data_IF_723911553091
#
_entry.id   IF_723911553091
#
_cell.length_a   1.000
_cell.length_b   1.000
_cell.length_c   1.000
_cell.angle_alpha   90.00
_cell.angle_beta   90.00
_cell.angle_gamma   90.00
#
_symmetry.space_group_name_H-M   'P 1'
#
loop_
_entity.id
_entity.type
_entity.pdbx_description
1 polymer ?
#
# COMPACT_ATOMS: atom_id res chain seq x y z
N UNK A 1 -31.92 10.13 14.30
CA UNK A 1 -30.62 9.89 13.20
C UNK A 1 -29.14 10.10 14.08
N UNK A 2 -28.22 9.43 14.11
CA UNK A 2 -27.52 9.49 14.62
C UNK A 2 -25.95 10.07 13.90
N UNK A 3 -25.24 10.99 14.08
CA UNK A 3 -24.52 11.59 13.42
C UNK A 3 -23.30 10.84 14.38
N UNK A 4 -22.42 10.38 13.19
CA UNK A 4 -21.44 9.55 13.57
C UNK A 4 -19.57 9.92 13.29
N UNK A 5 -20.00 11.14 12.49
CA UNK A 5 -18.87 11.89 11.88
C UNK A 5 -18.74 13.04 11.61
N UNK A 6 -17.84 14.14 11.71
CA UNK A 6 -18.32 15.48 11.29
C UNK A 6 -16.95 15.99 11.76
N UNK A 7 -16.67 16.47 10.52
CA UNK A 7 -15.26 17.49 10.61
C UNK A 7 -15.13 18.51 9.07
N UNK A 8 -13.81 19.07 8.96
CA UNK A 8 -13.80 19.91 8.37
C UNK A 8 -12.70 19.36 6.80
N UNK A 9 -13.10 19.67 5.74
CA UNK A 9 -12.06 19.18 4.68
C UNK A 9 -11.46 20.61 4.17
N UNK A 10 -10.74 20.87 3.67
CA UNK A 10 -9.59 21.83 2.94
C UNK A 10 -9.50 21.49 1.67
N UNK A 11 -9.96 21.47 1.14
CA UNK A 11 -10.24 21.27 -0.64
C UNK A 11 -8.90 22.27 -1.43
N UNK A 12 -7.83 21.85 -1.46
CA UNK A 12 -6.96 22.64 -2.65
C UNK A 12 -7.34 22.61 -3.82
N UNK A 13 -6.98 24.51 -4.94
CA UNK A 13 -7.75 24.12 -5.89
C UNK A 13 -6.51 23.09 -6.82
N UNK A 14 -6.37 22.54 -7.79
CA UNK A 14 -5.83 21.86 -8.50
C UNK A 14 -5.11 21.03 -7.58
N UNK A 15 -5.53 19.67 -6.60
CA UNK A 15 -5.45 18.94 -6.04
C UNK A 15 -6.55 18.13 -6.37
N UNK A 16 -6.57 16.48 -6.07
CA UNK A 16 -7.39 15.54 -5.88
C UNK A 16 -7.27 15.37 -4.70
N UNK A 17 -8.39 15.24 -3.66
CA UNK A 17 -8.25 15.31 -2.75
C UNK A 17 -9.34 13.53 -2.59
N UNK A 18 -8.59 12.63 -1.60
CA UNK A 18 -8.91 10.95 -1.57
C UNK A 18 -9.38 11.33 -0.30
N UNK A 19 -10.36 10.98 0.12
CA UNK A 19 -11.34 11.19 1.58
C UNK A 19 -11.75 9.43 1.70
N UNK A 20 -11.08 8.73 2.94
CA UNK A 20 -11.26 7.70 3.25
C UNK A 20 -11.92 7.38 4.56
N UNK A 21 -13.12 7.41 5.18
CA UNK A 21 -13.24 6.54 6.33
C UNK A 21 -13.11 5.28 7.16
N UNK A 22 -12.65 4.68 7.64
CA UNK A 22 -12.24 3.29 8.04
C UNK A 22 -13.42 2.85 9.24
N UNK A 23 -13.70 1.43 9.18
CA UNK A 23 -14.74 1.18 10.11
C UNK A 23 -14.65 1.14 11.58
N UNK A 24 -13.41 2.19 11.96
CA UNK A 24 -13.32 2.79 13.36
C UNK A 24 -13.78 3.96 13.30
N UNK A 25 -14.19 4.94 12.08
CA UNK A 25 -14.79 6.28 12.35
C UNK A 25 -13.64 7.09 12.13
N UNK A 26 -12.41 6.38 11.71
CA UNK A 26 -11.35 7.63 11.34
C UNK A 26 -11.23 8.21 9.94
N UNK A 27 -10.98 8.98 9.65
CA UNK A 27 -10.93 10.03 8.04
C UNK A 27 -9.57 9.82 8.02
N UNK A 28 -9.12 9.33 6.68
CA UNK A 28 -7.72 9.32 5.94
C UNK A 28 -8.41 10.83 4.56
N UNK A 29 -7.09 11.41 4.76
CA UNK A 29 -7.43 12.42 3.34
C UNK A 29 -6.45 12.10 2.92
N UNK A 30 -6.23 12.23 1.63
CA UNK A 30 -4.97 12.06 0.85
C UNK A 30 -4.90 13.20 0.04
N UNK A 31 -3.99 13.89 -0.73
CA UNK A 31 -4.13 14.97 -1.57
C UNK A 31 -3.04 14.88 -2.38
N UNK A 32 -3.33 15.27 -3.73
CA UNK A 32 -2.78 14.89 -4.78
C UNK A 32 -2.47 16.12 -5.73
N UNK A 33 -1.84 16.47 -6.41
CA UNK A 33 -1.71 17.69 -7.47
C UNK A 33 -2.29 17.16 -8.90
N UNK A 34 -3.38 17.79 -9.11
CA UNK A 34 -3.48 17.83 -10.19
C UNK A 34 -2.89 18.15 -11.84
N UNK A 35 -1.56 18.27 -12.07
CA UNK A 35 -0.82 18.27 -12.69
C UNK A 35 -0.75 20.21 -13.05
N UNK A 36 0.81 20.45 -13.00
CA UNK A 36 1.93 20.71 -14.00
C UNK A 36 3.20 21.17 -13.34
N UNK A 37 4.34 20.63 -13.23
CA UNK A 37 5.71 20.59 -13.41
C UNK A 37 6.23 21.09 -12.05
N UNK A 38 6.71 20.12 -11.53
CA UNK A 38 7.77 19.54 -10.41
C UNK A 38 9.25 19.90 -10.66
N UNK A 39 9.33 20.93 -10.92
CA UNK A 39 10.94 21.39 -11.14
C UNK A 39 11.75 21.02 -9.50
N UNK A 40 12.84 20.93 -9.37
CA UNK A 40 13.16 20.28 -8.05
C UNK A 40 13.17 19.00 -7.64
N UNK A 41 13.64 18.00 -7.67
CA UNK A 41 14.43 17.60 -7.46
C UNK A 41 15.72 16.37 -8.47
N UNK A 42 16.95 16.88 -8.18
CA UNK A 42 17.96 16.05 -9.11
C UNK A 42 18.30 14.71 -7.93
N UNK A 43 17.43 13.92 -8.54
CA UNK A 43 17.97 12.35 -8.48
C UNK A 43 17.51 11.12 -9.64
N UNK A 44 18.17 11.05 -10.36
CA UNK A 44 18.73 10.25 -11.64
C UNK A 44 17.58 8.90 -11.54
N UNK A 45 16.21 9.45 -11.74
CA UNK A 45 15.09 8.45 -12.29
C UNK A 45 15.73 8.20 -13.78
N UNK A 46 15.96 6.81 -14.13
CA UNK A 46 15.70 5.91 -15.35
C UNK A 46 14.66 6.26 -15.80
N UNK A 47 14.38 6.56 -16.85
CA UNK A 47 12.73 7.05 -17.07
C UNK A 47 12.73 5.54 -17.95
N UNK A 48 11.76 4.51 -17.17
CA UNK A 48 11.00 3.54 -17.99
C UNK A 48 9.86 4.07 -18.41
N UNK A 49 9.10 4.42 -19.23
CA UNK A 49 7.93 5.26 -19.58
C UNK A 49 6.82 3.93 -20.01
N UNK A 50 6.44 3.47 -19.01
CA UNK A 50 5.15 2.66 -19.39
C UNK A 50 3.82 3.02 -18.55
N UNK A 51 3.09 3.71 -19.48
CA UNK A 51 1.79 4.10 -19.08
C UNK A 51 0.66 2.75 -19.10
N UNK A 52 0.63 2.59 -17.84
CA UNK A 52 -0.32 1.14 -17.69
C UNK A 52 -0.17 0.53 -16.48
N UNK A 53 0.76 0.00 -15.98
CA UNK A 53 0.94 -0.58 -14.99
C UNK A 53 1.93 -0.22 -13.92
N UNK A 54 1.80 1.19 -13.63
CA UNK A 54 3.06 1.82 -12.48
C UNK A 54 2.28 1.80 -11.30
N UNK A 55 3.56 0.90 -10.47
CA UNK A 55 3.14 0.98 -8.79
C UNK A 55 2.81 2.39 -7.95
N UNK A 56 2.38 2.61 -6.82
CA UNK A 56 2.06 3.48 -6.43
C UNK A 56 3.50 4.27 -6.32
N UNK A 57 3.26 5.50 -6.42
CA UNK A 57 5.02 6.48 -6.54
C UNK A 57 5.25 6.70 -5.09
N UNK A 58 6.57 6.50 -4.96
CA UNK A 58 7.68 6.33 -3.34
C UNK A 58 6.87 7.53 -2.63
N UNK A 59 5.92 8.83 -3.13
CA UNK A 59 5.99 9.96 -2.34
C UNK A 59 4.38 9.61 -1.64
N UNK A 60 3.50 8.72 -2.22
CA UNK A 60 2.01 7.97 -1.76
C UNK A 60 2.27 6.87 -1.08
N UNK A 61 3.49 6.34 -1.32
CA UNK A 61 3.83 4.89 -0.79
C UNK A 61 4.40 5.69 0.95
N UNK A 62 5.48 6.49 1.07
CA UNK A 62 5.75 6.92 2.20
C UNK A 62 5.37 7.44 2.98
N UNK A 63 4.18 8.38 2.53
CA UNK A 63 2.75 8.85 3.46
C UNK A 63 1.75 7.80 3.88
N UNK A 64 1.52 6.43 3.04
CA UNK A 64 1.08 5.49 3.47
C UNK A 64 2.16 4.41 4.73
N UNK A 65 3.30 4.83 4.32
CA UNK A 65 4.29 4.11 5.52
C UNK A 65 4.12 4.82 6.77
N UNK A 66 4.17 6.23 6.31
CA UNK A 66 4.38 7.31 8.11
C UNK A 66 2.88 6.96 8.46
N UNK A 67 1.33 6.69 7.47
CA UNK A 67 0.24 6.63 8.15
C UNK A 67 -0.05 5.56 8.80
N UNK A 68 0.41 4.32 8.26
CA UNK A 68 0.39 2.87 9.17
C UNK A 68 1.46 3.00 10.41
N UNK A 69 2.71 3.38 10.13
CA UNK A 69 3.59 3.35 11.61
C UNK A 69 2.86 4.24 12.46
N UNK A 70 1.97 5.26 12.30
CA UNK A 70 1.37 6.29 13.55
C UNK A 70 -0.02 5.36 14.37
N UNK A 71 0.08 3.96 13.70
CA UNK A 71 -1.05 2.90 14.20
C UNK A 71 -0.15 2.48 15.23
N UNK A 72 -1.35 1.88 16.25
CA UNK A 72 -0.90 0.77 17.58
C UNK A 72 -0.66 -0.46 17.34
N UNK A 73 -2.16 -0.72 16.93
CA UNK A 73 -2.26 -2.19 16.34
C UNK A 73 -2.69 -2.26 15.18
N UNK A 74 -1.86 -3.92 15.00
CA UNK A 74 -1.30 -4.41 13.30
C UNK A 74 -3.21 -4.48 12.82
N UNK A 75 -4.13 -4.78 12.88
CA UNK A 75 -5.23 -5.04 12.60
C UNK A 75 -5.74 -3.66 11.84
N UNK A 76 -5.30 -2.78 12.22
CA UNK A 76 -5.95 -1.48 11.90
C UNK A 76 -4.61 -0.86 10.58
N UNK A 77 -3.57 -1.42 10.79
CA UNK A 77 -2.53 -0.98 10.08
C UNK A 77 -2.59 -2.27 8.58
N UNK A 78 -3.26 -3.18 9.02
CA UNK A 78 -3.60 -4.09 7.90
C UNK A 78 -4.95 -3.36 7.26
N UNK A 79 -5.73 -2.70 7.92
CA UNK A 79 -7.24 -2.47 7.79
C UNK A 79 -6.64 -1.08 6.38
N UNK A 80 -5.86 0.02 6.81
CA UNK A 80 -5.24 0.94 5.89
C UNK A 80 -4.43 0.57 5.30
N UNK A 81 -3.68 -0.75 4.90
CA UNK A 81 -3.33 -0.99 3.52
C UNK A 81 -3.85 -1.90 2.81
N UNK A 82 -5.05 -2.33 3.24
CA UNK A 82 -5.23 -3.09 2.49
C UNK A 82 -6.61 -2.23 1.77
N UNK A 83 -6.63 -1.22 2.15
CA UNK A 83 -7.74 -0.17 1.73
C UNK A 83 -7.17 0.62 0.51
N UNK A 84 -5.77 1.23 1.13
CA UNK A 84 -4.71 1.84 -0.07
C UNK A 84 -4.64 1.24 -1.30
N UNK A 85 -4.34 0.14 -0.86
CA UNK A 85 -3.65 -1.18 -1.98
C UNK A 85 -5.10 -1.80 -3.15
N UNK A 86 -6.24 -1.51 -2.32
CA UNK A 86 -7.41 -2.15 -3.29
C UNK A 86 -7.78 -0.75 -4.57
N UNK A 87 -7.43 0.35 -4.51
CA UNK A 87 -7.42 1.26 -5.28
C UNK A 87 -6.05 1.48 -6.35
N UNK A 88 -5.00 1.05 -6.11
CA UNK A 88 -3.44 1.79 -6.33
C UNK A 88 -2.72 -0.09 -6.30
N UNK A 89 -2.00 0.00 -7.48
CA UNK A 89 -1.17 -0.92 -7.97
C UNK A 89 0.31 -0.71 -6.75
N UNK A 90 0.82 -1.83 -6.80
CA UNK A 90 2.27 -1.74 -5.82
C UNK A 90 2.88 -2.99 -6.36
N UNK A 91 4.35 -2.33 -6.14
CA UNK A 91 5.57 -3.51 -6.54
C UNK A 91 5.54 -4.27 -5.35
N UNK A 92 6.88 -5.27 -5.72
CA UNK A 92 7.21 -6.36 -4.66
C UNK A 92 8.03 -5.69 -3.48
N UNK A 93 8.70 -4.92 -4.27
CA UNK A 93 9.27 -4.10 -3.07
C UNK A 93 8.72 -3.43 -1.97
N UNK A 94 7.46 -2.75 -2.37
CA UNK A 94 6.86 -2.02 -1.51
C UNK A 94 5.89 -2.64 -0.70
N UNK A 95 5.56 -3.70 -1.45
CA UNK A 95 4.63 -4.86 -0.43
C UNK A 95 5.84 -5.61 0.64
N UNK A 96 7.00 -5.63 0.48
CA UNK A 96 8.02 -5.95 1.35
C UNK A 96 8.23 -5.14 2.52
N UNK A 97 8.46 -3.65 2.06
CA UNK A 97 8.35 -2.65 3.08
C UNK A 97 7.15 -2.65 3.99
N UNK A 98 5.84 -3.02 3.45
CA UNK A 98 4.59 -2.95 4.23
C UNK A 98 4.91 -4.09 5.32
N UNK A 99 5.09 -5.14 4.58
CA UNK A 99 5.53 -6.01 5.92
C UNK A 99 6.49 -6.05 6.71
N UNK A 100 7.16 -5.40 6.83
CA UNK A 100 8.00 -4.51 7.78
C UNK A 100 7.48 -3.01 9.01
N UNK A 101 6.21 -3.11 8.51
CA UNK A 101 5.67 -2.33 8.95
C UNK A 101 4.68 -3.11 10.50
N UNK A 102 4.12 -4.71 9.99
CA UNK A 102 3.56 -5.58 10.86
C UNK A 102 4.23 -6.04 11.69
N UNK A 103 3.81 -6.23 13.06
CA UNK A 103 4.78 -7.20 13.83
C UNK A 103 3.97 -8.40 14.18
N UNK A 104 3.25 -8.14 13.89
CA UNK A 104 2.56 -10.45 14.11
C UNK A 104 2.91 -10.82 12.52
N UNK A 105 3.12 -11.92 12.72
CA UNK A 105 3.66 -13.35 11.23
C UNK A 105 1.97 -13.42 10.69
N UNK A 106 1.35 -13.56 11.43
CA UNK A 106 -0.09 -14.04 10.44
C UNK A 106 -0.39 -12.88 9.96
N UNK A 107 -0.64 -11.62 10.53
CA UNK A 107 -0.82 -10.47 10.29
C UNK A 107 -0.20 -10.25 8.43
N UNK A 108 1.21 -10.16 8.90
CA UNK A 108 2.13 -10.59 7.44
C UNK A 108 1.17 -10.97 6.54
N UNK A 109 1.22 -12.34 6.64
CA UNK A 109 1.35 -13.22 5.96
C UNK A 109 -0.54 -13.19 4.78
N UNK A 110 -1.62 -12.56 5.86
CA UNK A 110 -2.95 -12.24 5.10
C UNK A 110 -2.74 -10.71 4.14
N UNK A 111 -2.04 -10.04 4.45
CA UNK A 111 -1.55 -8.98 4.01
C UNK A 111 -0.66 -9.25 2.40
N UNK A 112 0.61 -9.72 3.08
CA UNK A 112 1.14 -10.52 1.83
C UNK A 112 0.09 -11.80 0.49
N UNK A 113 -0.44 -12.07 0.89
CA UNK A 113 -1.73 -13.39 0.19
C UNK A 113 -2.79 -11.82 -0.69
N UNK A 114 -2.99 -10.90 0.53
CA UNK A 114 -4.06 -9.90 -0.65
C UNK A 114 -3.07 -9.14 -1.25
N UNK A 115 -2.17 -8.43 -1.16
CA UNK A 115 -1.07 -7.62 -2.26
C UNK A 115 -0.94 -8.25 -3.47
N UNK A 116 -0.66 -9.45 -3.73
CA UNK A 116 -0.09 -10.15 -5.00
C UNK A 116 -0.93 -9.68 -5.77
N UNK A 117 -2.53 -9.85 -5.76
CA UNK A 117 -3.35 -9.90 -6.86
C UNK A 117 -3.53 -8.35 -7.39
N UNK A 118 -2.43 -7.10 -7.08
CA UNK A 118 -2.39 -6.15 -7.00
C UNK A 118 -1.11 -5.58 -7.43
N UNK A 119 -0.26 -6.67 -7.36
CA UNK A 119 1.37 -6.30 -7.31
C UNK A 119 1.72 -6.63 -9.31
N UNK A 120 2.76 -5.87 -9.72
CA UNK A 120 2.86 -5.02 -10.94
C UNK A 120 3.49 -6.05 -10.98
N UNK A 121 4.86 -6.25 -10.58
CA UNK A 121 6.01 -7.22 -11.01
C UNK A 121 5.94 -8.81 -10.55
N UNK A 122 4.93 -9.49 -10.39
CA UNK A 122 4.48 -10.58 -9.73
C UNK A 122 5.52 -11.53 -10.05
N UNK A 123 5.98 -11.55 -11.07
CA UNK A 123 7.36 -12.83 -11.58
C UNK A 123 8.46 -12.60 -10.47
N UNK A 124 8.53 -11.32 -9.43
CA UNK A 124 9.44 -11.44 -8.34
C UNK A 124 8.95 -11.28 -7.08
N UNK A 125 7.62 -11.54 -7.11
CA UNK A 125 6.69 -11.80 -5.66
C UNK A 125 7.37 -12.63 -4.33
N UNK A 126 8.18 -13.97 -5.03
CA UNK A 126 8.61 -14.92 -4.57
C UNK A 126 9.81 -14.08 -3.29
N UNK A 127 9.90 -13.06 -3.78
CA UNK A 127 11.41 -12.50 -3.05
C UNK A 127 10.29 -11.69 -1.57
N UNK A 128 9.00 -11.63 -1.86
CA UNK A 128 8.28 -11.39 -0.31
C UNK A 128 8.09 -12.30 0.85
N UNK A 129 8.61 -13.75 0.75
CA UNK A 129 8.86 -14.87 1.53
C UNK A 129 10.43 -14.69 1.78
N UNK A 130 11.07 -13.59 1.80
CA UNK A 130 12.24 -13.46 2.94
C UNK A 130 11.73 -12.41 3.82
N UNK A 131 10.92 -12.16 4.00
CA UNK A 131 10.39 -10.96 4.69
C UNK A 131 9.52 -11.23 5.85
N UNK A 132 9.60 -12.51 5.91
CA UNK A 132 8.78 -13.53 6.85
C UNK A 132 10.15 -14.67 7.81
N UNK A 133 10.21 -14.82 9.35
CA UNK A 133 10.72 -15.01 10.45
C UNK A 133 10.50 -16.47 10.30
N UNK A 134 9.23 -17.04 10.03
CA UNK A 134 8.94 -18.60 10.30
C UNK A 134 8.79 -19.07 8.74
N UNK A 135 9.87 -20.46 8.69
CA UNK A 135 9.40 -21.17 7.88
C UNK A 135 8.01 -21.48 7.32
N UNK A 136 7.01 -21.84 8.03
CA UNK A 136 5.99 -22.05 7.56
C UNK A 136 4.92 -21.29 7.17
N UNK A 137 5.01 -19.77 7.34
CA UNK A 137 4.68 -18.55 6.58
C UNK A 137 5.17 -18.35 5.43
N UNK A 138 6.64 -18.54 5.25
CA UNK A 138 7.15 -18.53 3.56
C UNK A 138 6.81 -19.70 2.84
N UNK A 139 6.72 -20.99 3.28
CA UNK A 139 5.73 -22.13 2.65
C UNK A 139 4.70 -21.95 1.98
N UNK A 140 3.18 -21.15 2.82
CA UNK A 140 2.72 -20.79 3.18
C UNK A 140 2.22 -19.37 1.72
N UNK A 141 3.21 -18.97 1.90
CA UNK A 141 3.02 -18.37 0.54
C UNK A 141 3.29 -18.17 -0.45
N UNK A 142 4.64 -19.41 -0.72
CA UNK A 142 5.18 -19.94 -1.98
C UNK A 142 3.59 -20.69 -2.30
N UNK A 143 2.83 -21.37 -1.85
CA UNK A 143 2.21 -22.25 -1.90
C UNK A 143 0.93 -21.84 -2.51
N UNK A 144 0.53 -20.52 -2.05
CA UNK A 144 -0.33 -19.54 -2.29
C UNK A 144 -0.03 -18.50 -3.85
N UNK A 145 1.11 -18.69 -4.28
CA UNK A 145 1.69 -17.91 -5.40
C UNK A 145 1.47 -18.88 -6.36
N UNK A 146 2.04 -20.14 -6.18
CA UNK A 146 1.77 -21.20 -6.88
C UNK A 146 -0.31 -21.44 -7.48
N UNK A 147 -0.63 -21.50 -6.35
CA UNK A 147 -1.75 -21.64 -7.20
C UNK A 147 -2.87 -20.47 -7.25
N UNK A 148 -2.11 -19.48 -7.56
CA UNK A 148 -2.88 -18.30 -7.94
C UNK A 148 -1.98 -17.54 -9.15
N UNK A 149 -1.07 -18.56 -9.41
CA UNK A 149 -0.09 -17.36 -10.76
C UNK A 149 -0.85 -17.23 -11.92
N UNK A 150 -1.00 -16.02 -12.18
CA UNK A 150 -1.90 -15.50 -13.48
C UNK A 150 -0.79 -15.98 -14.74
N UNK A 151 -1.76 -16.75 -16.03
CA UNK A 151 -1.47 -17.39 -16.83
C UNK A 151 -1.06 -16.26 -17.74
#
# INVERSE_FOLDING_TARGET
MKLLYSGNVNIRNGYHTDILINRFGRAFVDERSIGRNEEDYNGYDDYDNNWSNQAMSERSFEQLKQTIRRESFDDTRLTIAKTAIRNQQVSTAQVRDLLGLISFEQNKLDIAKYCYQYTVDYNNYYLVANSFAYNNSKQELLRYIEQYRRP
#
